data_IF_688574151690
#
_entry.id   IF_688574151690
#
_cell.length_a   1.000
_cell.length_b   1.000
_cell.length_c   1.000
_cell.angle_alpha   90.00
_cell.angle_beta   90.00
_cell.angle_gamma   90.00
#
_symmetry.space_group_name_H-M   'P 1'
#
loop_
_entity.id
_entity.type
_entity.pdbx_description
1 polymer ?
#
# COMPACT_ATOMS: atom_id res chain seq x y z
N UNK A 1 25.78 29.65 -11.21
CA UNK A 1 24.96 29.75 -9.98
C UNK A 1 24.52 28.29 -9.45
N UNK A 2 23.72 27.93 -10.05
CA UNK A 2 23.46 26.42 -9.54
C UNK A 2 24.21 25.65 -8.83
N UNK A 3 25.56 25.14 -9.95
CA UNK A 3 26.72 24.08 -9.89
C UNK A 3 26.81 24.53 -8.57
N UNK A 4 27.24 25.61 -7.77
CA UNK A 4 27.30 26.46 -6.35
C UNK A 4 26.89 25.82 -5.52
N UNK A 5 25.62 26.27 -5.65
CA UNK A 5 24.28 25.49 -4.81
C UNK A 5 23.96 24.02 -4.33
N UNK A 6 24.35 23.23 -5.79
CA UNK A 6 24.63 21.77 -5.26
C UNK A 6 25.72 21.54 -4.43
N UNK A 7 27.14 21.88 -4.93
CA UNK A 7 27.75 21.88 -4.08
C UNK A 7 28.42 22.22 -2.82
N UNK A 8 27.39 23.37 -2.31
CA UNK A 8 27.02 23.93 -1.00
C UNK A 8 26.18 22.70 -0.49
N UNK A 9 25.24 22.47 -0.67
CA UNK A 9 23.99 21.50 -0.07
C UNK A 9 24.99 19.96 -0.20
N UNK A 10 25.51 19.38 -0.84
CA UNK A 10 26.73 18.46 -0.94
C UNK A 10 27.52 18.45 0.55
N UNK A 11 28.02 19.25 0.60
CA UNK A 11 29.06 19.63 1.80
C UNK A 11 28.54 19.86 2.69
N UNK A 12 27.61 20.36 3.32
CA UNK A 12 26.58 20.72 4.37
C UNK A 12 26.10 19.34 4.53
N UNK A 13 25.76 18.74 4.07
CA UNK A 13 25.05 17.25 3.94
C UNK A 13 26.21 16.40 4.45
N UNK A 14 27.70 16.06 3.76
CA UNK A 14 28.53 15.70 4.34
C UNK A 14 28.83 16.06 5.63
N UNK A 15 29.14 16.86 5.83
CA UNK A 15 29.57 17.67 7.36
C UNK A 15 28.58 17.19 8.31
N UNK A 16 27.22 17.42 7.86
CA UNK A 16 25.99 16.81 8.57
C UNK A 16 26.35 15.20 9.35
N UNK A 17 26.53 14.63 8.19
CA UNK A 17 26.40 13.18 8.07
C UNK A 17 28.07 12.85 9.03
N UNK A 18 28.72 13.13 8.92
CA UNK A 18 30.22 13.40 9.67
C UNK A 18 29.80 13.49 11.09
N UNK A 19 29.59 14.33 11.43
CA UNK A 19 28.55 14.82 13.03
C UNK A 19 28.03 13.88 13.21
N UNK A 20 27.28 13.29 12.80
CA UNK A 20 25.98 11.96 13.67
C UNK A 20 27.06 11.08 13.39
N UNK A 21 28.66 10.62 12.40
CA UNK A 21 28.80 9.37 12.52
C UNK A 21 29.79 9.73 14.09
N UNK A 22 30.27 10.64 14.32
CA UNK A 22 30.72 11.08 15.72
C UNK A 22 29.78 11.09 17.10
N UNK A 23 28.72 11.27 16.39
CA UNK A 23 27.57 10.72 17.48
C UNK A 23 27.60 9.50 18.04
N UNK A 24 27.26 9.22 16.80
CA UNK A 24 27.46 6.97 17.00
C UNK A 24 28.16 6.21 17.38
N UNK A 25 29.66 6.86 17.37
CA UNK A 25 30.54 6.42 17.64
C UNK A 25 30.88 6.73 18.96
N UNK A 26 30.42 7.42 19.55
CA UNK A 26 30.47 8.20 21.01
C UNK A 26 30.00 7.05 21.83
N UNK A 27 28.90 6.31 21.69
CA UNK A 27 28.30 5.36 21.79
C UNK A 27 27.05 6.27 23.29
N UNK A 28 27.02 7.19 23.58
CA UNK A 28 26.00 7.80 24.24
C UNK A 28 24.65 7.95 24.12
N UNK A 29 24.45 7.64 22.54
CA UNK A 29 22.89 8.03 22.34
C UNK A 29 22.47 5.84 22.03
N UNK A 30 20.83 6.14 21.90
CA UNK A 30 20.66 4.76 21.12
C UNK A 30 20.66 5.35 19.58
N UNK A 31 21.05 3.87 18.85
CA UNK A 31 21.00 3.94 17.38
C UNK A 31 20.32 4.55 16.42
N UNK A 32 19.16 4.06 17.70
CA UNK A 32 17.80 4.80 16.60
C UNK A 32 17.43 6.12 16.86
N UNK A 33 17.82 6.62 17.98
CA UNK A 33 17.90 7.99 18.39
C UNK A 33 18.74 8.97 17.03
N UNK A 34 20.09 8.42 17.11
CA UNK A 34 21.18 9.19 16.10
C UNK A 34 20.46 8.66 14.43
N UNK A 35 19.61 7.80 14.05
CA UNK A 35 19.27 7.38 13.23
C UNK A 35 18.12 8.06 12.63
N UNK A 36 17.15 8.78 13.48
CA UNK A 36 16.14 9.41 13.54
C UNK A 36 16.58 10.87 13.50
N UNK A 37 17.57 11.42 14.14
CA UNK A 37 18.10 12.99 13.50
C UNK A 37 18.67 12.81 11.71
N UNK A 38 19.22 11.50 11.38
CA UNK A 38 19.88 11.62 10.09
C UNK A 38 18.08 11.68 9.44
N UNK A 39 17.21 10.97 10.03
CA UNK A 39 15.69 11.34 9.16
C UNK A 39 15.48 13.05 8.95
N UNK A 40 15.52 13.40 10.18
CA UNK A 40 14.74 15.11 10.37
C UNK A 40 15.79 15.76 9.73
N UNK A 41 16.52 15.77 10.06
CA UNK A 41 18.08 16.48 9.35
C UNK A 41 17.96 16.28 7.94
N UNK A 42 17.50 15.20 7.32
CA UNK A 42 17.52 14.73 5.33
C UNK A 42 16.08 15.56 5.18
N UNK A 43 15.23 15.18 5.84
CA UNK A 43 13.68 16.02 5.99
C UNK A 43 13.73 17.59 5.44
N UNK A 44 14.31 18.06 7.10
CA UNK A 44 14.78 19.90 6.85
C UNK A 44 15.43 19.96 5.56
N UNK A 45 16.68 19.24 4.64
CA UNK A 45 17.14 19.39 3.78
C UNK A 45 16.43 19.44 2.71
N UNK A 46 15.19 18.32 2.10
CA UNK A 46 14.54 18.11 1.11
C UNK A 46 13.72 19.44 1.17
N UNK A 47 13.02 19.69 2.55
CA UNK A 47 11.77 21.29 2.34
C UNK A 47 12.59 22.04 1.67
N UNK A 48 14.24 22.21 2.17
CA UNK A 48 14.52 23.56 1.66
C UNK A 48 14.60 23.74 -0.13
N UNK A 49 14.83 22.37 -0.44
CA UNK A 49 15.17 22.22 -1.97
C UNK A 49 14.29 23.38 -2.77
N UNK A 50 13.04 23.41 -2.81
CA UNK A 50 12.42 24.67 -3.18
C UNK A 50 12.23 25.92 -3.10
N UNK A 51 13.33 26.08 -2.26
CA UNK A 51 13.81 27.57 -1.75
C UNK A 51 15.26 27.68 -2.15
N UNK A 52 15.63 26.40 -2.37
CA UNK A 52 17.26 26.88 -2.93
C UNK A 52 17.49 26.78 -4.35
N UNK A 53 16.43 26.15 -5.15
CA UNK A 53 16.91 25.48 -6.69
C UNK A 53 15.65 25.73 -7.31
N UNK A 54 15.93 26.61 -8.70
CA UNK A 54 14.67 26.63 -9.51
C UNK A 54 14.66 25.58 -10.57
N UNK A 55 15.74 24.91 -11.02
CA UNK A 55 15.56 24.17 -12.36
C UNK A 55 15.06 22.74 -11.72
N UNK A 56 14.18 22.11 -11.90
CA UNK A 56 13.80 20.49 -11.19
C UNK A 56 15.55 19.78 -11.95
N UNK A 57 15.69 19.94 -12.52
CA UNK A 57 17.04 19.16 -12.90
C UNK A 57 18.21 19.47 -12.33
N UNK A 58 18.12 20.19 -11.63
CA UNK A 58 19.73 20.55 -10.45
C UNK A 58 19.43 19.52 -9.49
N UNK A 59 17.58 19.71 -8.66
CA UNK A 59 17.51 18.67 -7.29
C UNK A 59 17.60 17.26 -8.36
N UNK A 60 17.32 16.64 -9.16
CA UNK A 60 17.07 15.35 -10.00
C UNK A 60 18.65 14.75 -9.30
N UNK A 61 19.56 15.70 -10.23
CA UNK A 61 21.13 15.23 -10.65
C UNK A 61 21.40 15.98 -9.21
N UNK A 62 21.21 16.39 -8.11
CA UNK A 62 21.60 16.32 -6.29
C UNK A 62 21.06 15.23 -5.96
N UNK A 63 19.69 14.28 -5.94
CA UNK A 63 19.26 13.31 -5.77
C UNK A 63 19.75 11.99 -5.81
N UNK A 64 19.87 11.88 -7.64
CA UNK A 64 21.17 10.40 -7.88
C UNK A 64 21.79 10.49 -7.17
N UNK A 65 22.86 11.80 -7.64
CA UNK A 65 24.38 12.03 -6.74
C UNK A 65 24.45 11.39 -4.77
N UNK A 66 23.25 11.80 -4.59
CA UNK A 66 22.84 11.16 -2.41
C UNK A 66 22.21 9.53 -3.07
N UNK A 67 21.88 9.19 -3.96
CA UNK A 67 21.60 7.69 -4.35
C UNK A 67 22.56 6.73 -4.49
N UNK A 68 23.60 7.15 -5.21
CA UNK A 68 24.87 6.62 -5.47
C UNK A 68 25.49 6.46 -4.51
N UNK A 69 25.79 7.45 -3.78
CA UNK A 69 26.87 7.68 -2.55
C UNK A 69 25.72 6.74 -1.22
N UNK A 70 24.97 6.30 -1.14
CA UNK A 70 24.12 6.10 -0.44
C UNK A 70 24.38 4.17 -0.78
N UNK A 71 24.16 4.05 -1.89
CA UNK A 71 24.93 2.74 -2.34
C UNK A 71 25.96 2.34 -2.34
N UNK A 72 26.64 3.47 -3.28
CA UNK A 72 28.52 2.63 -2.54
C UNK A 72 28.57 2.76 -1.00
N UNK A 73 28.21 3.41 0.18
CA UNK A 73 28.63 3.51 1.12
C UNK A 73 27.73 1.87 2.10
N UNK A 74 26.36 1.32 1.48
CA UNK A 74 26.37 0.28 1.77
C UNK A 74 27.20 -0.76 1.30
N UNK A 75 27.43 -0.76 0.01
CA UNK A 75 28.12 -1.80 -0.73
C UNK A 75 29.53 -2.21 -0.07
N UNK A 76 30.29 -1.11 0.19
CA UNK A 76 31.60 -1.68 0.90
C UNK A 76 31.67 -2.31 1.71
N UNK A 77 32.27 -3.69 2.18
CA UNK A 77 32.14 -4.25 3.27
C UNK A 77 32.72 -4.10 4.10
N UNK A 78 34.09 -3.01 3.78
CA UNK A 78 35.27 -3.08 5.16
C UNK A 78 36.07 -2.30 5.40
N UNK A 79 35.20 -0.82 4.71
CA UNK A 79 36.37 -0.15 5.51
C UNK A 79 35.55 0.99 5.76
N UNK A 80 34.14 1.15 6.48
CA UNK A 80 32.98 2.61 6.60
C UNK A 80 32.47 1.31 7.94
N UNK A 81 32.82 1.30 9.18
CA UNK A 81 31.97 0.29 9.65
C UNK A 81 30.77 1.51 10.85
N UNK A 82 31.52 2.93 10.77
CA UNK A 82 31.31 4.17 11.32
C UNK A 82 29.71 4.29 10.57
N UNK A 83 29.68 4.64 9.12
CA UNK A 83 29.27 5.40 8.40
C UNK A 83 28.02 4.39 8.14
N UNK A 84 28.43 3.10 7.99
CA UNK A 84 26.97 1.78 8.02
C UNK A 84 26.92 1.72 9.36
N UNK A 85 27.01 2.11 10.73
CA UNK A 85 26.27 2.34 11.42
C UNK A 85 25.03 3.26 12.16
N UNK A 86 25.69 4.72 11.46
CA UNK A 86 24.63 5.82 11.22
C UNK A 86 23.44 4.72 10.42
N UNK A 87 23.67 4.17 9.54
CA UNK A 87 22.36 4.19 8.24
C UNK A 87 21.50 2.35 8.57
N UNK A 88 22.07 1.86 9.78
CA UNK A 88 22.19 0.83 10.17
C UNK A 88 22.30 0.31 11.39
N UNK A 89 20.66 0.16 12.00
CA UNK A 89 20.65 0.09 13.64
C UNK A 89 21.41 -1.46 13.44
N UNK A 90 21.98 -1.87 14.88
CA UNK A 90 22.06 -3.56 14.47
C UNK A 90 21.43 -4.55 14.72
N UNK A 91 20.37 -4.24 14.68
CA UNK A 91 18.89 -5.13 14.49
C UNK A 91 18.11 -5.28 13.23
N UNK A 92 18.65 -4.18 12.35
CA UNK A 92 17.47 -3.97 11.12
C UNK A 92 18.14 -3.91 9.68
N UNK A 93 18.41 -4.50 9.30
CA UNK A 93 18.65 -3.70 7.74
C UNK A 93 17.42 -3.29 7.12
N UNK A 94 17.35 -1.93 6.92
CA UNK A 94 16.14 -1.39 6.05
C UNK A 94 16.65 -0.23 5.05
N UNK A 95 16.02 -0.47 4.05
CA UNK A 95 16.20 0.55 3.03
C UNK A 95 15.34 1.59 3.04
N UNK A 96 14.92 2.45 3.52
CA UNK A 96 14.50 3.72 4.77
C UNK A 96 15.22 4.98 3.62
N UNK A 97 16.72 4.91 3.82
CA UNK A 97 16.90 6.08 3.77
C UNK A 97 16.99 6.35 2.21
N UNK A 98 17.20 5.13 1.36
CA UNK A 98 16.83 4.93 -0.34
C UNK A 98 15.27 5.07 -0.47
N UNK A 99 14.72 5.17 -0.25
CA UNK A 99 13.29 4.99 -0.26
C UNK A 99 13.34 6.58 0.19
N UNK A 100 13.14 7.07 1.22
CA UNK A 100 13.38 8.48 1.53
C UNK A 100 13.91 9.55 0.41
N UNK A 101 15.02 9.31 -0.39
CA UNK A 101 15.49 10.12 -0.84
C UNK A 101 14.63 10.15 -2.97
N UNK A 102 14.32 8.56 -2.93
CA UNK A 102 13.64 8.66 -4.02
C UNK A 102 11.81 9.43 -3.99
N UNK A 103 11.73 9.01 -2.62
CA UNK A 103 10.31 10.19 -2.09
C UNK A 103 10.77 11.58 -2.42
N UNK A 104 11.82 11.80 -1.93
CA UNK A 104 12.00 13.72 -2.22
C UNK A 104 11.96 13.72 -3.74
N UNK A 105 13.10 12.91 -4.25
CA UNK A 105 12.76 13.41 -5.89
C UNK A 105 11.84 12.96 -6.57
N UNK A 106 10.57 12.28 -6.18
CA UNK A 106 9.45 11.81 -6.93
C UNK A 106 8.47 12.86 -6.70
N UNK A 107 8.53 13.39 -4.91
CA UNK A 107 7.35 14.49 -4.78
C UNK A 107 7.94 15.83 -5.70
N UNK A 108 8.82 16.06 -5.80
CA UNK A 108 9.98 17.18 -6.06
C UNK A 108 9.59 16.72 -7.82
N UNK A 109 9.46 15.81 -8.52
CA UNK A 109 9.03 16.24 -9.79
C UNK A 109 7.67 16.45 -10.08
N UNK A 110 6.79 15.63 -9.28
CA UNK A 110 5.59 15.97 -9.19
C UNK A 110 4.88 16.75 -9.15
N UNK A 111 5.05 17.51 -7.77
CA UNK A 111 5.15 18.68 -6.98
C UNK A 111 5.50 19.78 -6.47
N UNK A 112 6.72 20.30 -6.78
CA UNK A 112 7.91 21.26 -6.61
C UNK A 112 7.02 22.47 -7.37
N UNK A 113 5.85 22.89 -7.95
CA UNK A 113 4.81 23.94 -8.55
C UNK A 113 4.11 24.63 -7.49
N UNK A 114 3.59 22.90 -6.46
CA UNK A 114 2.89 23.12 -5.46
C UNK A 114 3.41 23.37 -3.87
N UNK A 115 3.68 23.51 -3.39
CA UNK A 115 4.63 24.06 -2.00
C UNK A 115 3.53 23.62 -0.96
N UNK A 116 2.42 23.31 -0.74
CA UNK A 116 1.72 22.86 0.12
C UNK A 116 1.99 21.18 -0.27
N UNK A 117 1.57 21.31 -1.27
CA UNK A 117 1.68 19.32 -2.01
C UNK A 117 2.88 18.88 -2.05
N UNK A 118 3.63 19.43 -1.99
CA UNK A 118 5.26 19.20 -1.59
C UNK A 118 5.76 18.94 -0.25
N UNK A 119 5.66 20.29 0.43
CA UNK A 119 5.93 20.42 1.83
C UNK A 119 5.27 19.43 2.98
N UNK A 120 3.91 19.42 2.75
CA UNK A 120 3.32 18.50 3.89
C UNK A 120 3.44 17.12 3.95
N UNK A 121 3.33 16.71 2.58
CA UNK A 121 3.76 15.35 2.41
C UNK A 121 5.54 14.67 3.32
N UNK A 122 6.57 15.48 2.98
CA UNK A 122 7.94 15.51 3.27
C UNK A 122 7.72 15.64 5.15
N UNK A 123 6.76 16.76 5.85
CA UNK A 123 7.05 17.25 7.53
C UNK A 123 6.21 16.29 7.99
N UNK A 124 5.07 15.43 7.37
CA UNK A 124 4.48 14.53 7.95
C UNK A 124 5.66 13.01 8.58
N UNK A 125 5.60 12.82 7.16
CA UNK A 125 7.05 11.72 7.31
C UNK A 125 8.59 12.08 8.27
N UNK A 126 9.14 13.29 8.58
CA UNK A 126 9.95 13.80 8.91
C UNK A 126 9.59 13.39 10.40
N UNK A 127 8.57 13.98 10.76
CA UNK A 127 8.12 14.61 12.34
C UNK A 127 7.32 12.88 12.86
N UNK A 128 6.45 13.13 11.89
CA UNK A 128 5.28 11.99 12.59
C UNK A 128 6.19 10.79 12.97
N UNK A 129 6.95 9.67 12.19
CA UNK A 129 7.71 8.68 11.79
C UNK A 129 8.68 8.77 12.80
N UNK A 130 9.42 9.54 13.33
CA UNK A 130 10.08 10.04 14.09
C UNK A 130 10.00 9.67 15.43
N UNK A 131 8.85 10.81 15.82
CA UNK A 131 7.94 10.38 16.99
C UNK A 131 7.64 8.84 17.31
N UNK A 132 6.76 8.70 15.83
CA UNK A 132 6.08 6.96 16.49
C UNK A 132 7.14 5.66 16.58
N UNK A 133 8.49 6.45 15.78
CA UNK A 133 9.30 5.31 16.30
C UNK A 133 10.24 5.54 17.39
N UNK A 134 10.49 6.41 18.18
CA UNK A 134 11.28 6.87 19.81
C UNK A 134 10.23 6.96 20.69
N UNK A 135 8.98 6.84 20.48
CA UNK A 135 7.82 6.62 21.07
C UNK A 135 7.92 5.15 21.35
N UNK A 136 7.66 4.27 20.29
CA UNK A 136 7.64 3.22 19.75
C UNK A 136 8.91 2.08 20.53
N UNK A 137 10.16 2.77 20.48
CA UNK A 137 11.52 1.85 21.12
C UNK A 137 11.55 2.12 22.14
N UNK A 138 11.06 3.52 23.16
CA UNK A 138 11.29 3.53 24.23
C UNK A 138 10.22 3.70 25.31
N UNK A 139 9.08 3.61 25.12
CA UNK A 139 7.83 3.69 25.83
C UNK A 139 6.49 2.74 25.00
N UNK A 140 6.59 1.68 24.55
CA UNK A 140 6.06 0.43 24.27
C UNK A 140 5.55 -0.33 25.30
N UNK A 141 4.10 -0.71 25.14
CA UNK A 141 3.98 -1.77 26.35
C UNK A 141 3.12 -2.56 25.53
N UNK A 142 2.34 -2.15 24.50
CA UNK A 142 1.85 -2.72 24.21
C UNK A 142 2.34 -3.24 22.18
N UNK A 143 2.95 -4.14 22.22
CA UNK A 143 3.60 -4.78 20.79
C UNK A 143 2.53 -5.75 20.49
N UNK A 144 2.90 -5.48 18.65
CA UNK A 144 2.24 -6.64 17.94
C UNK A 144 2.98 -6.94 16.77
N UNK A 145 2.55 -8.22 16.07
CA UNK A 145 3.27 -8.39 15.24
C UNK A 145 2.29 -8.12 13.69
N UNK A 146 3.31 -7.57 12.99
CA UNK A 146 2.75 -7.30 11.38
C UNK A 146 2.61 -8.53 10.70
N UNK A 147 3.42 -9.68 10.53
CA UNK A 147 3.89 -10.28 10.02
C UNK A 147 5.05 -10.10 9.16
N UNK A 148 5.28 -9.06 9.45
CA UNK A 148 7.02 -8.61 8.62
C UNK A 148 7.67 -7.75 9.52
N UNK A 149 7.15 -7.49 11.10
CA UNK A 149 8.32 -7.09 11.99
C UNK A 149 7.28 -6.88 13.09
N UNK A 150 7.66 -6.40 14.23
CA UNK A 150 6.83 -5.86 15.34
C UNK A 150 7.04 -4.22 15.22
N UNK A 151 5.05 -3.92 15.88
CA UNK A 151 5.41 -2.20 15.88
C UNK A 151 4.33 -2.19 17.31
N UNK A 152 3.90 -1.23 17.68
CA UNK A 152 3.13 -0.57 18.91
C UNK A 152 2.21 -0.02 18.59
N UNK A 153 1.24 -0.24 19.68
CA UNK A 153 0.48 0.60 19.81
C UNK A 153 0.44 2.14 20.12
N UNK A 154 1.56 2.44 20.96
CA UNK A 154 2.40 3.49 21.38
C UNK A 154 2.39 4.68 20.54
N UNK A 155 3.62 3.54 19.34
CA UNK A 155 4.15 4.35 18.41
C UNK A 155 2.67 4.62 16.88
N UNK A 156 1.96 3.88 16.72
CA UNK A 156 0.57 4.24 15.96
C UNK A 156 -0.03 5.48 16.79
N UNK A 157 -0.57 5.35 17.62
CA UNK A 157 -1.25 6.64 18.31
C UNK A 157 -0.35 7.70 18.07
N UNK A 158 1.38 7.72 18.81
CA UNK A 158 2.31 9.14 18.53
C UNK A 158 1.99 9.48 16.87
N UNK A 159 2.21 8.71 15.90
CA UNK A 159 1.87 8.79 14.57
C UNK A 159 0.76 9.73 14.44
N UNK A 160 -0.40 8.70 14.74
CA UNK A 160 -1.59 9.71 14.57
C UNK A 160 -1.71 11.43 15.26
N UNK A 161 -1.34 11.26 16.51
CA UNK A 161 -1.63 12.72 17.31
C UNK A 161 -0.81 13.85 16.40
N UNK A 162 0.97 13.38 15.83
CA UNK A 162 1.79 14.58 15.79
C UNK A 162 0.99 14.34 14.12
N UNK A 163 0.79 13.44 13.22
CA UNK A 163 0.30 14.23 12.05
C UNK A 163 -0.73 14.47 12.31
N UNK A 164 -2.21 14.57 13.03
CA UNK A 164 -3.29 15.63 12.86
C UNK A 164 -2.62 16.68 13.49
N UNK A 165 -1.80 17.12 13.92
CA UNK A 165 -1.37 18.36 15.04
C UNK A 165 -0.45 19.12 14.14
N UNK A 166 0.16 18.20 13.50
CA UNK A 166 1.27 19.02 11.74
C UNK A 166 0.11 19.18 10.81
N UNK A 167 -1.24 18.75 10.65
CA UNK A 167 -1.71 19.25 9.15
C UNK A 167 -2.95 20.17 9.48
N UNK A 168 -3.28 20.25 10.96
CA UNK A 168 -4.50 21.25 11.60
C UNK A 168 -3.71 22.32 11.48
N UNK A 169 -2.22 22.55 12.22
CA UNK A 169 -1.59 24.07 11.94
C UNK A 169 -1.16 24.25 10.83
N UNK A 170 -0.53 23.03 9.79
CA UNK A 170 -0.21 23.57 8.18
C UNK A 170 -1.45 24.10 7.71
N UNK A 171 -2.63 23.34 7.69
CA UNK A 171 -4.17 24.23 6.74
C UNK A 171 -4.17 25.05 7.18
N UNK A 172 -3.98 25.77 8.74
CA UNK A 172 -3.86 26.81 9.29
C UNK A 172 -3.43 28.40 8.77
N UNK A 173 -2.30 27.94 8.73
CA UNK A 173 -1.07 28.66 7.84
C UNK A 173 -0.83 29.15 6.57
N UNK A 174 -1.03 27.86 5.88
CA UNK A 174 -0.62 27.68 4.26
C UNK A 174 -1.98 27.29 3.34
N UNK A 175 -2.83 27.32 3.83
CA UNK A 175 -4.38 27.00 3.23
C UNK A 175 -5.37 27.83 3.03
N UNK A 176 -5.93 28.03 2.14
CA UNK A 176 -7.47 28.87 2.25
C UNK A 176 -8.86 27.56 2.45
N UNK A 177 -8.66 26.83 2.89
CA UNK A 177 -9.68 26.30 3.24
C UNK A 177 -10.75 26.09 4.60
N UNK A 178 -11.86 25.93 4.59
CA UNK A 178 -12.84 26.72 5.99
C UNK A 178 -12.01 25.59 7.25
N UNK A 179 -12.41 25.79 7.83
CA UNK A 179 -12.18 25.46 9.57
C UNK A 179 -12.65 23.78 9.42
N UNK A 180 -14.23 23.71 9.16
CA UNK A 180 -14.26 22.29 9.16
C UNK A 180 -13.56 21.27 8.03
N UNK A 181 -13.38 21.68 6.51
CA UNK A 181 -12.63 21.05 6.33
C UNK A 181 -11.16 20.70 6.51
N UNK A 182 -10.57 21.82 7.59
CA UNK A 182 -9.06 21.85 7.68
C UNK A 182 -9.32 20.58 8.82
N UNK A 183 -10.05 20.75 10.03
CA UNK A 183 -10.56 19.11 10.94
C UNK A 183 -11.08 17.83 10.40
N UNK A 184 -11.39 17.75 8.66
CA UNK A 184 -11.50 16.95 8.59
C UNK A 184 -10.58 15.88 7.44
N UNK A 185 -9.92 17.04 6.81
CA UNK A 185 -9.34 16.37 6.55
C UNK A 185 -7.55 16.42 6.90
N UNK A 186 -7.48 16.92 8.31
CA UNK A 186 -6.15 16.58 8.71
C UNK A 186 -6.70 14.99 9.65
N UNK A 187 -7.90 15.05 10.37
CA UNK A 187 -8.37 13.64 11.06
C UNK A 187 -8.05 12.37 9.89
N UNK A 188 -8.64 12.88 8.36
CA UNK A 188 -8.49 11.67 7.38
C UNK A 188 -7.09 11.34 7.07
N UNK A 189 -6.50 12.18 6.76
CA UNK A 189 -4.85 12.14 6.50
C UNK A 189 -4.19 11.19 8.02
N UNK A 190 -4.90 11.66 9.12
CA UNK A 190 -3.81 11.21 10.21
C UNK A 190 -3.95 9.72 10.51
N UNK A 191 -5.60 9.44 10.07
CA UNK A 191 -5.90 7.99 10.28
C UNK A 191 -5.37 7.28 9.32
N UNK A 192 -5.44 7.67 8.18
CA UNK A 192 -5.19 6.73 6.63
C UNK A 192 -3.13 6.52 6.91
N UNK A 193 -2.51 7.47 7.27
CA UNK A 193 -1.12 7.59 6.84
C UNK A 193 -0.64 6.60 8.52
N UNK A 194 -1.49 6.66 9.73
CA UNK A 194 -0.93 6.07 10.33
C UNK A 194 -1.57 4.42 10.25
N UNK A 195 -2.47 4.55 9.48
CA UNK A 195 -2.49 3.04 8.98
C UNK A 195 -1.44 2.28 8.05
N UNK A 196 -0.97 2.87 6.94
CA UNK A 196 -0.01 3.63 6.36
C UNK A 196 1.36 2.62 6.59
N UNK A 197 1.17 3.50 7.72
CA UNK A 197 2.70 3.37 8.68
C UNK A 197 2.64 1.95 9.03
N UNK A 198 1.36 1.30 9.86
CA UNK A 198 1.48 0.04 10.40
C UNK A 198 1.37 -1.13 9.67
N UNK A 199 0.76 -0.88 8.14
CA UNK A 199 0.99 -1.95 7.29
C UNK A 199 2.20 -1.98 6.23
N UNK A 200 3.15 -1.03 6.16
CA UNK A 200 4.72 -0.61 5.71
C UNK A 200 5.55 -1.50 6.25
N UNK A 201 6.55 -2.16 5.68
CA UNK A 201 7.80 -2.93 6.07
C UNK A 201 8.97 -2.56 5.45
N UNK A 202 10.11 -2.91 6.16
CA UNK A 202 11.22 -2.74 5.55
C UNK A 202 11.88 -1.13 5.29
N UNK A 203 10.97 -0.18 5.82
CA UNK A 203 11.19 0.98 5.36
C UNK A 203 10.29 1.12 4.39
N UNK A 204 9.31 0.54 3.61
CA UNK A 204 8.51 1.14 2.88
C UNK A 204 7.40 2.33 3.36
N UNK A 205 7.48 2.90 4.25
CA UNK A 205 6.18 3.89 5.01
C UNK A 205 7.36 5.34 4.49
N UNK A 206 8.28 5.34 4.38
CA UNK A 206 9.19 6.28 3.88
C UNK A 206 8.88 6.62 2.32
N UNK A 207 8.37 5.93 1.65
CA UNK A 207 7.59 6.20 0.05
C UNK A 207 6.09 5.89 0.35
N UNK A 208 5.57 5.12 0.64
CA UNK A 208 4.20 5.14 0.60
C UNK A 208 3.55 6.16 1.38
N UNK A 209 3.92 6.37 2.57
CA UNK A 209 3.19 7.53 3.26
C UNK A 209 3.25 8.84 2.55
N UNK A 210 4.15 9.51 1.94
CA UNK A 210 4.38 10.96 1.55
C UNK A 210 3.37 10.70 -0.21
N UNK A 211 3.39 9.32 -1.05
CA UNK A 211 3.06 10.14 -1.63
C UNK A 211 1.34 9.49 -1.50
N UNK A 212 1.18 8.82 -0.72
CA UNK A 212 -0.46 8.69 -0.25
C UNK A 212 -0.64 10.02 0.42
N UNK A 213 -0.10 10.91 0.86
CA UNK A 213 -0.57 12.01 1.20
C UNK A 213 -0.46 13.22 0.38
N UNK A 214 0.47 13.21 -0.71
CA UNK A 214 0.28 13.95 -2.05
C UNK A 214 -0.98 13.42 -2.63
N UNK A 215 -1.18 11.98 -2.80
CA UNK A 215 -1.93 11.88 -3.45
C UNK A 215 -3.77 12.22 -3.03
N UNK A 216 -3.44 11.88 -1.78
CA UNK A 216 -4.60 12.56 -1.01
C UNK A 216 -5.06 14.21 -1.20
N UNK A 217 -4.17 14.85 -1.39
CA UNK A 217 -4.52 16.19 -0.87
C UNK A 217 -4.72 16.04 -2.42
N UNK A 218 -4.31 15.92 -3.55
CA UNK A 218 -4.51 16.53 -4.88
C UNK A 218 -6.21 15.60 -5.23
N UNK A 219 -6.44 15.07 -4.52
CA UNK A 219 -8.11 14.43 -4.67
C UNK A 219 -9.11 14.58 -3.90
N UNK A 220 -8.22 15.64 -3.04
CA UNK A 220 -9.33 15.76 -1.34
C UNK A 220 -9.35 17.11 -0.96
N UNK A 221 -8.16 17.71 -1.65
CA UNK A 221 -7.94 19.37 -0.35
C UNK A 221 -9.29 20.31 -0.49
N UNK A 222 -9.40 20.05 -1.57
CA UNK A 222 -10.42 21.44 -2.17
C UNK A 222 -11.77 21.16 -2.34
N UNK A 223 -12.23 19.61 -1.57
CA UNK A 223 -13.66 18.91 -2.04
C UNK A 223 -14.76 19.87 -1.08
N UNK A 224 -16.43 19.94 -0.86
CA UNK A 224 -16.69 20.76 -0.49
C UNK A 224 -17.13 20.52 1.03
N UNK A 225 -17.41 20.74 2.16
CA UNK A 225 -17.53 20.54 3.58
C UNK A 225 -18.62 19.09 3.45
N UNK A 226 -19.66 19.25 2.29
CA UNK A 226 -20.57 17.60 1.91
C UNK A 226 -19.89 16.01 1.93
N UNK A 227 -18.99 16.72 0.87
CA UNK A 227 -17.97 15.69 -0.23
C UNK A 227 -17.36 14.88 0.96
N UNK A 228 -16.70 15.76 1.88
CA UNK A 228 -15.48 15.65 2.83
C UNK A 228 -16.22 14.80 4.37
N UNK A 229 -17.22 15.19 4.70
CA UNK A 229 -18.20 14.31 5.52
C UNK A 229 -18.56 13.58 5.27
N UNK A 230 -19.26 13.18 3.82
CA UNK A 230 -19.54 11.93 3.30
C UNK A 230 -18.35 10.95 3.30
N UNK A 231 -17.23 11.34 2.45
CA UNK A 231 -15.65 10.25 2.74
C UNK A 231 -15.45 9.78 4.14
N UNK A 232 -15.80 11.19 5.40
CA UNK A 232 -16.13 10.70 6.79
C UNK A 232 -16.55 9.09 7.09
N UNK A 233 -17.88 9.73 6.40
CA UNK A 233 -18.92 8.61 7.67
C UNK A 233 -18.51 7.01 6.49
N UNK A 234 -18.06 6.96 5.40
CA UNK A 234 -17.34 6.20 4.32
C UNK A 234 -16.45 5.54 5.12
N UNK A 235 -15.74 6.06 5.96
CA UNK A 235 -14.43 5.49 6.71
C UNK A 235 -14.95 4.88 7.85
N UNK A 236 -15.67 5.61 8.30
CA UNK A 236 -16.28 4.91 9.97
C UNK A 236 -17.43 3.93 9.51
N UNK A 237 -17.78 3.80 8.21
CA UNK A 237 -18.76 2.59 8.44
C UNK A 237 -18.37 1.15 7.97
N UNK A 238 -17.00 1.65 7.16
CA UNK A 238 -16.11 0.65 6.63
C UNK A 238 -15.03 0.53 7.92
N UNK A 239 -14.67 0.87 8.94
CA UNK A 239 -14.16 0.59 9.87
C UNK A 239 -15.01 -0.13 11.24
N UNK A 240 -16.28 -0.01 11.24
CA UNK A 240 -17.44 -0.40 11.82
C UNK A 240 -17.61 -2.10 11.46
N UNK A 241 -17.76 -2.18 9.77
CA UNK A 241 -17.57 -3.38 9.43
C UNK A 241 -16.92 -4.61 9.51
N UNK A 242 -15.57 -3.47 9.92
CA UNK A 242 -14.12 -4.63 9.63
C UNK A 242 -14.35 -4.85 11.09
N UNK A 243 -14.23 -4.15 12.06
CA UNK A 243 -14.32 -4.65 13.43
C UNK A 243 -15.59 -5.37 14.00
N UNK A 244 -16.95 -5.23 13.05
CA UNK A 244 -17.88 -6.22 13.39
C UNK A 244 -17.35 -7.99 13.16
N UNK A 245 -16.78 -7.67 11.70
CA UNK A 245 -16.26 -8.91 11.30
C UNK A 245 -14.83 -9.13 11.70
N UNK A 246 -14.39 -8.80 12.34
CA UNK A 246 -13.00 -9.08 13.15
C UNK A 246 -12.80 -10.49 13.50
N UNK A 247 -13.70 -11.18 14.09
CA UNK A 247 -13.79 -12.69 14.60
C UNK A 247 -14.50 -13.86 12.88
N UNK A 248 -15.20 -13.22 12.48
CA UNK A 248 -15.89 -13.10 11.03
C UNK A 248 -15.07 -13.18 10.34
N UNK A 249 -13.73 -13.68 9.71
CA UNK A 249 -12.55 -13.70 8.79
C UNK A 249 -11.51 -14.78 9.22
N UNK A 250 -11.20 -14.82 8.02
CA UNK A 250 -9.94 -15.59 7.58
C UNK A 250 -8.72 -15.16 7.97
N UNK A 251 -8.62 -13.32 7.66
CA UNK A 251 -7.22 -12.62 7.58
C UNK A 251 -7.03 -12.37 8.79
N UNK A 252 -5.66 -12.51 8.34
CA UNK A 252 -4.82 -12.10 10.13
C UNK A 252 -5.76 -10.20 10.12
N UNK A 253 -4.61 -9.99 11.50
CA UNK A 253 -5.45 -8.14 12.24
C UNK A 253 -4.68 -7.09 10.87
N UNK A 254 -3.45 -7.56 10.79
CA UNK A 254 -2.83 -6.62 9.85
C UNK A 254 -3.15 -6.51 8.81
N UNK A 255 -3.97 -8.06 7.82
CA UNK A 255 -4.31 -7.81 6.81
C UNK A 255 -5.75 -7.08 6.48
N UNK A 256 -7.03 -7.23 8.10
CA UNK A 256 -7.95 -6.70 8.01
C UNK A 256 -8.17 -5.09 8.04
N UNK A 257 -6.70 -4.52 8.63
CA UNK A 257 -6.06 -3.03 8.87
C UNK A 257 -5.59 -3.14 7.54
N UNK A 258 -4.87 -3.69 6.34
CA UNK A 258 -4.51 -3.01 5.09
C UNK A 258 -6.17 -3.65 4.41
N UNK A 259 -7.06 -4.40 4.57
CA UNK A 259 -7.83 -4.26 3.82
C UNK A 259 -9.00 -2.97 3.90
N UNK A 260 -9.21 -2.21 4.99
CA UNK A 260 -9.78 -0.77 5.28
C UNK A 260 -9.03 -0.14 4.59
N UNK A 261 -7.89 0.31 4.63
CA UNK A 261 -6.71 1.34 3.39
C UNK A 261 -7.35 1.26 2.20
N UNK A 262 -7.24 0.06 1.93
CA UNK A 262 -7.26 -0.61 0.28
C UNK A 262 -8.58 -0.56 -0.13
N UNK A 263 -10.03 -0.78 0.40
CA UNK A 263 -11.11 -0.40 0.46
C UNK A 263 -11.39 1.13 0.21
N UNK A 264 -10.64 2.15 1.31
CA UNK A 264 -10.55 3.73 0.95
C UNK A 264 -10.35 4.12 0.38
N UNK A 265 -8.44 3.58 -0.19
CA UNK A 265 -8.01 3.88 -1.18
C UNK A 265 -8.81 3.95 -2.68
N UNK A 266 -9.53 3.12 -2.99
CA UNK A 266 -10.74 2.45 -4.05
C UNK A 266 -11.63 3.67 -3.98
N UNK A 267 -12.18 3.78 -2.60
CA UNK A 267 -13.16 4.59 -2.76
C UNK A 267 -13.33 5.89 -3.08
N UNK A 268 -11.81 6.36 -2.95
CA UNK A 268 -11.71 8.08 -3.17
C UNK A 268 -10.80 8.35 -4.50
N UNK A 269 -10.74 7.21 -4.64
CA UNK A 269 -9.97 7.56 -6.13
C UNK A 269 -11.11 6.54 -7.57
N UNK A 270 -12.29 6.15 -7.27
CA UNK A 270 -12.85 5.41 -8.14
C UNK A 270 -14.64 5.63 -7.41
N UNK A 271 -15.10 5.98 -6.55
CA UNK A 271 -16.35 6.26 -5.57
C UNK A 271 -16.97 4.85 -5.56
N UNK A 272 -17.81 4.85 -4.93
CA UNK A 272 -18.40 4.20 -4.36
C UNK A 272 -18.70 2.81 -5.12
N UNK A 273 -18.91 3.17 -6.47
CA UNK A 273 -18.83 2.46 -7.43
C UNK A 273 -18.21 1.14 -7.32
N UNK A 274 -16.81 1.55 -7.44
CA UNK A 274 -15.08 1.20 -7.77
C UNK A 274 -15.53 0.13 -6.33
N UNK A 275 -15.72 0.84 -5.04
CA UNK A 275 -15.80 -0.09 -3.60
C UNK A 275 -16.28 -1.09 -3.44
N UNK A 276 -17.61 -1.03 -4.35
CA UNK A 276 -18.66 -2.36 -3.99
C UNK A 276 -18.06 -3.86 -4.12
N UNK A 277 -17.57 -4.36 -5.43
CA UNK A 277 -16.74 -5.50 -5.94
C UNK A 277 -15.45 -6.08 -4.67
N UNK A 278 -14.44 -5.51 -3.80
CA UNK A 278 -13.87 -5.25 -2.91
C UNK A 278 -14.12 -5.68 -1.98
N UNK A 279 -15.68 -4.91 -1.31
CA UNK A 279 -16.30 -4.99 -0.24
C UNK A 279 -17.14 -6.09 -0.47
N UNK A 280 -18.02 -6.34 -1.23
CA UNK A 280 -18.62 -8.29 -1.59
C UNK A 280 -17.61 -9.44 -1.15
N UNK A 281 -16.23 -9.16 -1.97
CA UNK A 281 -15.48 -9.99 -1.63
C UNK A 281 -14.94 -10.29 -0.43
N UNK A 282 -14.35 -8.77 0.24
CA UNK A 282 -14.35 -9.04 2.18
C UNK A 282 -15.37 -9.59 2.63
N UNK A 283 -16.43 -9.60 2.65
CA UNK A 283 -17.43 -10.03 3.29
C UNK A 283 -17.67 -11.44 3.04
N UNK A 284 -18.11 -11.63 1.86
CA UNK A 284 -18.26 -12.85 1.38
C UNK A 284 -17.03 -13.65 1.60
N UNK A 285 -15.94 -13.22 1.63
CA UNK A 285 -14.81 -14.25 1.95
C UNK A 285 -14.75 -15.39 3.30
N UNK A 286 -15.55 -14.77 4.04
CA UNK A 286 -16.08 -16.14 5.49
C UNK A 286 -17.14 -16.72 5.02
N UNK A 287 -18.48 -15.89 4.33
CA UNK A 287 -19.42 -16.35 4.40
C UNK A 287 -19.97 -17.19 3.46
N UNK A 288 -19.45 -17.43 2.28
CA UNK A 288 -19.62 -17.75 1.32
C UNK A 288 -18.67 -19.12 0.92
N UNK A 289 -17.45 -19.08 1.25
CA UNK A 289 -16.58 -19.65 0.89
C UNK A 289 -16.21 -21.11 1.67
N UNK A 290 -15.86 -22.41 1.68
CA UNK A 290 -15.85 -23.62 2.69
C UNK A 290 -14.86 -23.41 3.89
N UNK A 291 -15.24 -23.75 4.57
CA UNK A 291 -14.07 -23.65 6.27
C UNK A 291 -13.71 -24.82 6.00
N UNK A 292 -11.85 -24.34 6.47
CA UNK A 292 -11.21 -25.54 6.67
C UNK A 292 -10.65 -25.54 8.06
N UNK A 293 -10.73 -26.58 8.41
CA UNK A 293 -9.93 -26.83 10.47
C UNK A 293 -8.57 -26.70 9.87
N UNK A 294 -7.86 -25.41 10.98
CA UNK A 294 -6.62 -25.58 11.09
C UNK A 294 -6.06 -24.69 10.14
N UNK A 295 -7.39 -24.17 9.15
CA UNK A 295 -6.60 -23.25 8.27
C UNK A 295 -5.61 -21.91 9.10
N UNK A 296 -4.33 -21.65 8.01
CA UNK A 296 -3.24 -20.79 8.17
C UNK A 296 -4.51 -19.19 7.80
N UNK A 297 -4.51 -18.45 8.75
CA UNK A 297 -5.14 -16.94 8.47
C UNK A 297 -4.24 -16.20 7.01
N UNK A 298 -5.06 -15.91 6.47
CA UNK A 298 -4.70 -14.96 5.51
C UNK A 298 -3.40 -13.81 5.54
N UNK A 299 -2.27 -13.75 5.19
CA UNK A 299 -1.46 -13.02 5.05
C UNK A 299 -1.99 -11.30 4.65
N UNK A 300 -1.13 -10.36 4.73
CA UNK A 300 -0.92 -9.25 4.59
C UNK A 300 -0.39 -9.31 2.62
N UNK A 301 0.33 -10.46 2.45
CA UNK A 301 1.15 -10.59 1.17
C UNK A 301 0.16 -11.11 0.17
N UNK A 302 -0.83 -11.88 0.74
CA UNK A 302 -2.19 -12.37 -0.05
C UNK A 302 -2.86 -11.35 -0.64
N UNK A 303 -3.32 -10.33 0.21
CA UNK A 303 -4.48 -9.40 0.07
C UNK A 303 -3.53 -8.34 -1.20
N UNK A 304 -2.29 -8.21 -0.58
CA UNK A 304 -1.25 -7.23 -1.71
C UNK A 304 -1.68 -7.52 -2.85
N UNK A 305 -1.30 -8.92 -3.46
CA UNK A 305 -1.18 -9.90 -4.44
C UNK A 305 -3.09 -9.37 -5.48
N UNK A 306 -4.07 -9.62 -4.94
CA UNK A 306 -5.48 -9.34 -5.06
C UNK A 306 -5.32 -8.08 -5.39
N UNK A 307 -5.05 -6.91 -4.16
CA UNK A 307 -5.03 -5.41 -4.62
C UNK A 307 -4.25 -4.92 -5.42
N UNK A 308 -2.70 -5.61 -5.82
CA UNK A 308 -2.16 -4.67 -7.03
C UNK A 308 -2.98 -5.49 -8.30
N UNK A 309 -3.35 -6.42 -8.09
CA UNK A 309 -3.65 -6.74 -9.70
C UNK A 309 -5.33 -6.37 -10.02
N UNK A 310 -5.85 -5.88 -9.21
CA UNK A 310 -7.12 -5.24 -9.08
C UNK A 310 -7.18 -3.78 -9.64
N UNK A 311 -6.09 -3.25 -8.76
CA UNK A 311 -6.22 -1.79 -8.50
C UNK A 311 -5.45 -1.34 -10.12
N UNK A 312 -5.12 -2.24 -10.59
CA UNK A 312 -4.28 -1.90 -12.40
C UNK A 312 -5.84 -0.88 -13.23
N UNK A 313 -6.80 -1.96 -13.11
CA UNK A 313 -7.76 -1.62 -13.62
C UNK A 313 -8.44 -0.29 -13.47
N UNK A 314 -8.61 -0.16 -12.34
CA UNK A 314 -8.80 1.45 -11.82
C UNK A 314 -8.11 2.89 -11.77
N UNK A 315 -6.88 2.30 -11.92
CA UNK A 315 -6.05 3.49 -12.37
C UNK A 315 -6.09 3.33 -13.93
N UNK A 316 -6.09 2.70 -14.60
CA UNK A 316 -6.27 2.78 -16.11
C UNK A 316 -7.77 3.28 -16.19
N UNK A 317 -8.35 2.86 -15.85
CA UNK A 317 -9.80 3.54 -15.81
C UNK A 317 -9.81 5.19 -15.74
N UNK A 318 -8.88 5.73 -14.96
CA UNK A 318 -9.22 6.96 -14.71
C UNK A 318 -8.10 7.87 -16.07
N UNK A 319 -7.60 7.13 -16.59
CA UNK A 319 -6.18 7.41 -17.34
C UNK A 319 -7.02 7.69 -18.45
N UNK A 320 -7.35 6.28 -19.18
CA UNK A 320 -8.06 6.15 -20.22
C UNK A 320 -9.94 6.46 -20.68
N UNK A 321 -10.16 7.12 -19.77
CA UNK A 321 -11.50 7.49 -19.55
C UNK A 321 -12.73 6.00 -20.08
N UNK A 322 -12.77 5.12 -19.68
CA UNK A 322 -12.93 4.00 -20.36
C UNK A 322 -14.00 3.18 -19.47
N UNK A 323 -15.18 3.41 -19.75
CA UNK A 323 -16.14 2.75 -18.43
C UNK A 323 -15.99 1.04 -18.41
N UNK A 324 -15.58 0.33 -19.85
CA UNK A 324 -15.50 -0.52 -20.11
C UNK A 324 -14.71 -1.55 -19.11
N UNK A 325 -13.35 -0.35 -18.88
CA UNK A 325 -12.48 -0.90 -17.61
C UNK A 325 -13.00 -1.17 -16.30
N UNK A 326 -14.38 -0.86 -16.24
CA UNK A 326 -14.59 -1.09 -14.48
C UNK A 326 -15.70 -2.95 -14.71
N UNK A 327 -15.92 -3.17 -16.10
CA UNK A 327 -16.25 -4.66 -16.31
C UNK A 327 -15.64 -5.17 -16.10
N UNK A 328 -13.87 -5.11 -16.85
CA UNK A 328 -12.85 -5.99 -16.79
C UNK A 328 -12.63 -5.80 -14.74
N UNK A 329 -12.50 -4.75 -14.30
CA UNK A 329 -12.25 -4.69 -13.10
C UNK A 329 -13.11 -5.52 -12.06
N UNK A 330 -14.72 -5.98 -11.93
CA UNK A 330 -15.87 -6.91 -11.91
C UNK A 330 -15.48 -8.19 -12.20
N UNK A 331 -14.89 -8.30 -13.41
CA UNK A 331 -14.19 -10.07 -13.70
C UNK A 331 -13.04 -10.19 -12.69
N UNK A 332 -12.37 -9.12 -12.52
CA UNK A 332 -11.11 -10.00 -12.11
C UNK A 332 -11.38 -10.24 -10.38
N UNK A 333 -12.22 -9.43 -9.73
CA UNK A 333 -12.65 -10.05 -8.52
C UNK A 333 -13.90 -10.84 -8.55
N UNK A 334 -14.09 -11.16 -9.74
CA UNK A 334 -14.76 -12.28 -9.77
C UNK A 334 -13.91 -13.86 -9.85
N UNK A 335 -13.07 -13.69 -10.53
CA UNK A 335 -12.19 -15.02 -10.55
C UNK A 335 -11.37 -14.91 -10.05
N UNK A 336 -10.66 -14.44 -9.18
CA UNK A 336 -10.05 -14.15 -7.72
C UNK A 336 -11.66 -14.45 -6.83
N UNK A 337 -12.58 -14.60 -6.82
CA UNK A 337 -13.26 -15.06 -5.75
C UNK A 337 -13.46 -16.85 -5.88
N UNK A 338 -13.68 -16.94 -7.32
CA UNK A 338 -13.92 -18.72 -8.03
C UNK A 338 -12.67 -19.08 -7.70
N UNK A 339 -11.52 -18.88 -8.07
CA UNK A 339 -10.11 -19.34 -7.77
C UNK A 339 -9.98 -19.85 -6.06
N UNK A 340 -10.36 -18.85 -5.55
CA UNK A 340 -9.79 -19.01 -3.79
C UNK A 340 -11.65 -19.83 -3.20
N UNK A 341 -12.59 -19.92 -3.51
CA UNK A 341 -12.95 -20.93 -3.40
C UNK A 341 -12.94 -22.15 -3.42
N UNK A 342 -12.40 -22.72 -5.22
CA UNK A 342 -11.27 -23.80 -4.95
C UNK A 342 -10.71 -24.27 -4.65
N UNK A 343 -9.64 -23.09 -3.97
CA UNK A 343 -8.79 -23.24 -2.74
C UNK A 343 -9.09 -23.67 -1.87
N UNK A 344 -10.34 -23.50 -0.91
CA UNK A 344 -10.21 -23.79 -0.23
C UNK A 344 -11.28 -25.23 -0.08
N UNK A 345 -12.36 -25.48 -1.07
CA UNK A 345 -12.85 -26.51 -1.14
C UNK A 345 -12.01 -27.53 -1.45
N UNK A 346 -10.33 -27.29 -2.35
CA UNK A 346 -9.61 -28.36 -2.24
C UNK A 346 -8.68 -28.46 -0.55
N UNK A 347 -8.59 -27.35 0.20
CA UNK A 347 -7.66 -27.68 1.28
C UNK A 347 -8.46 -28.47 2.30
N UNK A 348 -10.00 -28.20 2.20
CA UNK A 348 -10.71 -29.25 3.34
C UNK A 348 -10.71 -30.72 2.90
N UNK A 349 -10.28 -31.00 2.16
CA UNK A 349 -10.60 -32.36 1.71
C UNK A 349 -9.51 -33.19 1.19
N UNK A 350 -8.82 -33.70 2.20
CA UNK A 350 -7.29 -33.86 2.66
C UNK A 350 -6.87 -35.72 1.55
N UNK A 351 -8.15 -36.42 1.27
CA UNK A 351 -7.95 -37.71 0.85
C UNK A 351 -7.97 -37.57 -0.73
N UNK A 352 -6.64 -37.11 -1.22
CA UNK A 352 -6.96 -36.77 -2.97
C UNK A 352 -6.13 -37.33 -3.88
N UNK A 353 -6.81 -38.57 -4.54
CA UNK A 353 -6.22 -38.87 -5.85
C UNK A 353 -7.17 -38.41 -7.24
N UNK A 354 -7.72 -38.00 -7.41
CA UNK A 354 -8.92 -37.52 -8.38
C UNK A 354 -9.35 -36.37 -8.45
N UNK A 355 -9.62 -36.14 -10.26
CA UNK A 355 -10.34 -34.45 -10.39
C UNK A 355 -11.82 -34.74 -10.40
N UNK A 356 -12.46 -33.85 -9.61
CA UNK A 356 -14.07 -34.07 -8.99
C UNK A 356 -14.64 -32.75 -9.63
N UNK A 357 -15.06 -32.68 -11.10
CA UNK A 357 -16.08 -31.40 -11.64
C UNK A 357 -16.51 -30.80 -11.19
N UNK A 358 -17.57 -31.52 -10.04
CA UNK A 358 -18.12 -30.73 -9.02
C UNK A 358 -18.00 -29.60 -8.26
N UNK A 359 -16.72 -29.61 -7.94
CA UNK A 359 -16.16 -28.39 -7.16
C UNK A 359 -15.66 -27.42 -7.56
N UNK A 360 -15.42 -27.90 -9.38
CA UNK A 360 -14.80 -27.16 -10.39
C UNK A 360 -16.29 -25.95 -10.84
N UNK A 361 -17.23 -26.64 -10.71
CA UNK A 361 -18.31 -26.15 -11.61
C UNK A 361 -19.14 -25.45 -10.06
N UNK A 362 -18.77 -25.77 -8.84
CA UNK A 362 -18.96 -25.10 -8.20
C UNK A 362 -18.80 -23.76 -7.46
N UNK A 363 -16.89 -23.78 -8.21
CA UNK A 363 -16.32 -22.15 -8.00
C UNK A 363 -16.74 -21.67 -9.20
N UNK A 364 -17.03 -22.21 -10.86
CA UNK A 364 -17.12 -21.18 -11.73
C UNK A 364 -18.88 -20.20 -11.13
N UNK A 365 -20.09 -21.33 -10.91
CA UNK A 365 -20.70 -20.88 -10.60
C UNK A 365 -20.76 -19.77 -9.11
N UNK A 366 -20.22 -19.46 -8.66
CA UNK A 366 -20.04 -18.61 -7.25
C UNK A 366 -19.06 -17.68 -8.36
N UNK A 367 -17.98 -17.70 -9.11
CA UNK A 367 -17.79 -16.68 -9.50
C UNK A 367 -18.40 -15.95 -10.72
N UNK A 368 -19.36 -17.25 -11.64
CA UNK A 368 -20.55 -15.69 -12.17
C UNK A 368 -21.39 -15.02 -11.57
N UNK A 369 -22.19 -16.03 -10.24
CA UNK A 369 -23.02 -15.18 -9.73
C UNK A 369 -22.36 -13.99 -9.16
N UNK A 370 -21.31 -13.96 -8.47
CA UNK A 370 -20.43 -12.80 -8.21
C UNK A 370 -20.27 -11.59 -9.09
N UNK A 371 -20.13 -11.65 -10.37
CA UNK A 371 -20.36 -10.79 -11.19
C UNK A 371 -21.40 -10.55 -11.82
N UNK A 372 -22.71 -11.51 -11.85
CA UNK A 372 -23.53 -10.95 -11.98
C UNK A 372 -24.24 -9.52 -11.32
N UNK A 373 -24.36 -10.37 -9.96
CA UNK A 373 -24.25 -8.89 -8.80
C UNK A 373 -24.29 -7.89 -8.90
N UNK A 374 -22.71 -7.95 -8.87
CA UNK A 374 -21.75 -6.40 -9.25
C UNK A 374 -22.27 -6.14 -10.54
N UNK A 375 -22.46 -6.60 -11.34
CA UNK A 375 -22.62 -6.35 -13.09
C UNK A 375 -24.04 -5.57 -12.87
N UNK A 376 -25.35 -5.97 -12.61
CA UNK A 376 -26.54 -5.83 -12.53
C UNK A 376 -26.61 -4.45 -11.68
N UNK A 377 -26.16 -4.50 -10.87
CA UNK A 377 -26.30 -3.54 -9.46
C UNK A 377 -25.45 -2.36 -10.20
N UNK A 378 -24.20 -2.37 -10.86
CA UNK A 378 -23.28 -1.32 -11.04
C UNK A 378 -23.15 -0.55 -12.09
N UNK A 379 -23.07 -1.62 -13.19
CA UNK A 379 -22.27 -1.50 -14.58
C UNK A 379 -23.12 -0.59 -15.47
N UNK A 380 -24.54 -2.06 -15.80
CA UNK A 380 -25.36 -1.24 -16.51
C UNK A 380 -25.26 -1.29 -18.21
N UNK A 381 -23.58 -1.30 -18.63
CA UNK A 381 -22.89 -1.89 -19.74
C UNK A 381 -23.53 -2.94 -20.37
N UNK A 382 -24.68 -3.23 -21.53
CA UNK A 382 -24.46 -4.17 -22.50
C UNK A 382 -23.78 -4.24 -23.34
N UNK A 383 -22.67 -4.94 -23.26
CA UNK A 383 -21.69 -5.60 -24.24
C UNK A 383 -21.65 -7.36 -24.42
N UNK A 384 -22.69 -7.69 -25.30
CA UNK A 384 -22.53 -8.77 -25.32
C UNK A 384 -21.32 -9.58 -25.76
N UNK A 385 -20.36 -9.17 -26.65
CA UNK A 385 -19.18 -9.54 -26.99
C UNK A 385 -18.18 -9.76 -25.25
N UNK A 386 -18.48 -8.42 -24.37
CA UNK A 386 -17.61 -8.60 -23.49
C UNK A 386 -18.19 -9.61 -22.21
N UNK A 387 -19.80 -9.66 -22.55
CA UNK A 387 -20.33 -10.64 -21.38
C UNK A 387 -19.95 -11.88 -21.83
N UNK A 388 -20.03 -12.12 -23.09
CA UNK A 388 -19.91 -13.54 -23.45
C UNK A 388 -18.17 -13.95 -23.47
N UNK A 389 -17.30 -13.03 -23.35
CA UNK A 389 -15.72 -13.50 -23.09
C UNK A 389 -15.57 -13.29 -21.78
N UNK A 390 -16.51 -12.97 -20.59
CA UNK A 390 -16.62 -13.02 -19.12
C UNK A 390 -16.93 -14.44 -18.80
N UNK A 391 -17.84 -15.03 -19.26
CA UNK A 391 -18.08 -16.87 -18.90
C UNK A 391 -16.92 -17.23 -19.56
N UNK A 392 -17.11 -17.38 -20.75
CA UNK A 392 -15.63 -18.26 -21.15
C UNK A 392 -14.22 -18.24 -20.77
N UNK A 393 -13.94 -16.80 -20.25
CA UNK A 393 -12.92 -16.82 -19.56
C UNK A 393 -12.55 -16.84 -18.23
N UNK A 394 -14.23 -16.95 -17.72
CA UNK A 394 -14.28 -17.27 -16.09
C UNK A 394 -13.88 -18.82 -15.94
N UNK A 395 -14.29 -19.43 -16.71
CA UNK A 395 -13.86 -21.06 -16.73
C UNK A 395 -12.77 -21.27 -17.29
N UNK A 396 -12.35 -20.90 -18.46
CA UNK A 396 -10.60 -21.08 -18.88
C UNK A 396 -9.59 -20.41 -17.17
N UNK A 397 -10.00 -19.18 -16.88
CA UNK A 397 -9.13 -19.19 -15.93
C UNK A 397 -9.24 -19.89 -14.46
N UNK A 398 -10.54 -20.23 -14.40
CA UNK A 398 -10.72 -21.44 -13.07
C UNK A 398 -10.07 -22.75 -13.24
N UNK A 399 -10.32 -23.24 -14.55
CA UNK A 399 -9.40 -24.74 -14.80
C UNK A 399 -8.04 -24.37 -15.68
N UNK A 400 -7.64 -23.23 -15.98
CA UNK A 400 -6.07 -23.16 -15.61
C UNK A 400 -5.62 -23.24 -14.54
N UNK A 401 -5.85 -22.47 -13.67
CA UNK A 401 -5.39 -22.65 -11.97
C UNK A 401 -5.49 -24.82 -11.83
N UNK A 402 -6.65 -25.28 -11.99
CA UNK A 402 -6.68 -26.62 -11.28
C UNK A 402 -5.51 -26.64 -12.27
N UNK A 403 -5.22 -26.66 -13.27
CA UNK A 403 -4.21 -27.67 -14.37
C UNK A 403 -2.73 -27.20 -14.05
N UNK A 404 -2.76 -25.98 -13.17
CA UNK A 404 -1.20 -25.91 -12.87
C UNK A 404 -0.95 -26.30 -12.03
N UNK A 405 -2.22 -25.89 -10.67
CA UNK A 405 -2.02 -27.06 -9.62
C UNK A 405 -1.44 -28.57 -9.82
N UNK A 406 -1.86 -29.49 -10.59
CA UNK A 406 -2.11 -30.21 -10.48
C UNK A 406 -0.63 -30.46 -11.32
N UNK A 407 -0.44 -30.07 -12.42
CA UNK A 407 1.33 -30.11 -12.70
C UNK A 407 2.32 -29.90 -11.64
N UNK A 408 2.12 -28.67 -11.00
CA UNK A 408 2.93 -28.96 -9.55
C UNK A 408 3.12 -29.75 -8.68
N UNK A 409 1.98 -30.41 -8.12
CA UNK A 409 1.89 -31.27 -7.59
C UNK A 409 2.54 -32.91 -8.31
N UNK A 410 2.64 -32.95 -9.38
CA UNK A 410 3.28 -34.07 -10.00
C UNK A 410 4.64 -33.72 -9.93
N UNK A 411 4.64 -33.03 -10.19
CA UNK A 411 6.40 -32.30 -10.35
C UNK A 411 7.02 -32.16 -8.98
N UNK A 412 6.80 -31.88 -8.11
CA UNK A 412 7.04 -31.46 -6.52
C UNK A 412 7.16 -32.54 -5.79
N UNK A 413 6.58 -33.67 -5.92
CA UNK A 413 6.56 -35.24 -4.90
C UNK A 413 5.72 -34.65 -3.60
N UNK A 414 4.73 -34.18 -3.75
CA UNK A 414 3.48 -33.87 -2.63
C UNK A 414 3.79 -32.86 -1.64
N UNK A 415 5.22 -32.42 -2.14
CA UNK A 415 4.69 -30.73 -1.46
C UNK A 415 4.38 -29.96 -1.11
N UNK A 416 3.50 -29.23 -0.38
CA UNK A 416 2.25 -28.68 0.27
C UNK A 416 2.70 -27.25 -0.54
N UNK A 417 2.12 -26.39 -1.58
CA UNK A 417 2.25 -24.94 -1.51
C UNK A 417 1.64 -24.31 -0.40
N UNK A 418 2.47 -23.35 -0.33
CA UNK A 418 2.09 -22.27 0.88
C UNK A 418 0.80 -21.50 0.44
N UNK A 419 0.05 -21.19 1.06
CA UNK A 419 -1.42 -20.32 1.02
C UNK A 419 -1.09 -18.87 0.36
N UNK A 420 0.25 -18.44 0.25
CA UNK A 420 0.70 -16.99 -0.11
C UNK A 420 0.93 -17.65 -2.04
N UNK A 421 1.99 -18.34 -1.71
CA UNK A 421 2.02 -18.73 -3.23
C UNK A 421 0.53 -19.49 -4.00
N UNK A 422 -0.27 -20.39 -3.55
CA UNK A 422 -1.77 -20.28 -4.30
C UNK A 422 -1.71 -19.16 -4.52
N UNK A 423 -2.15 -17.77 -3.66
CA UNK A 423 -2.50 -16.56 -4.05
C UNK A 423 -2.25 -15.83 -4.62
N UNK A 424 -0.65 -15.77 -5.22
CA UNK A 424 0.28 -15.42 -6.21
C UNK A 424 0.33 -16.18 -7.68
N UNK A 425 0.22 -16.91 -7.90
CA UNK A 425 -0.31 -17.89 -8.75
C UNK A 425 -1.75 -17.32 -9.41
N UNK A 426 -2.96 -17.30 -8.07
CA UNK A 426 -4.17 -17.05 -8.57
C UNK A 426 -4.19 -15.49 -9.29
N UNK A 427 -3.16 -14.56 -8.83
CA UNK A 427 -3.31 -13.01 -9.07
C UNK A 427 -2.44 -13.26 -10.36
N UNK A 428 -1.52 -14.01 -10.73
CA UNK A 428 -0.73 -13.80 -12.26
C UNK A 428 -2.42 -14.47 -13.26
N UNK A 429 -2.67 -15.43 -13.02
CA UNK A 429 -3.98 -16.06 -13.98
C UNK A 429 -5.08 -15.26 -14.31
N UNK A 430 -4.99 -13.89 -12.93
CA UNK A 430 -6.33 -13.62 -13.20
C UNK A 430 -5.53 -12.30 -13.84
N UNK A 431 -4.83 -12.02 -13.68
CA UNK A 431 -3.89 -10.71 -14.35
C UNK A 431 -4.46 -11.11 -16.04
N UNK A 432 -3.19 -12.38 -16.59
CA UNK A 432 -3.57 -12.99 -17.34
C UNK A 432 -4.79 -13.04 -18.22
N UNK A 433 -5.89 -13.43 -17.62
CA UNK A 433 -6.99 -13.83 -18.40
C UNK A 433 -7.86 -11.70 -18.00
N UNK A 434 -7.71 -11.38 -17.44
CA UNK A 434 -8.10 -9.53 -17.58
C UNK A 434 -7.52 -8.93 -18.91
N UNK A 435 -6.32 -9.42 -19.02
CA UNK A 435 -5.69 -8.94 -20.46
C UNK A 435 -6.29 -9.57 -21.48
N UNK A 436 -6.70 -10.59 -21.43
CA UNK A 436 -7.34 -11.17 -22.92
C UNK A 436 -9.04 -10.65 -22.55
N UNK A 437 -9.08 -9.86 -21.86
CA UNK A 437 -11.04 -9.53 -21.70
C UNK A 437 -10.99 -8.27 -22.18
N UNK A 438 -9.65 -7.45 -22.00
CA UNK A 438 -9.38 -6.22 -22.44
C UNK A 438 -9.29 -6.31 -23.83
N UNK A 439 -8.46 -7.24 -24.32
CA UNK A 439 -8.40 -7.37 -25.89
C UNK A 439 -9.75 -7.68 -26.91
N UNK A 440 -10.54 -8.61 -25.75
CA UNK A 440 -12.15 -8.39 -26.28
C UNK A 440 -12.87 -7.14 -26.65
N UNK A 441 -12.82 -6.79 -25.41
CA UNK A 441 -13.19 -5.01 -25.28
C UNK A 441 -12.33 -4.18 -25.99
N UNK A 442 -11.56 -4.02 -26.73
CA UNK A 442 -11.05 -2.92 -27.57
C UNK A 442 -11.34 -3.67 -28.73
N UNK A 443 -11.53 -4.36 -29.08
CA UNK A 443 -12.32 -5.24 -30.51
C UNK A 443 -13.83 -5.77 -30.59
#
# INVERSE_FOLDING_TARGET
MEIIKIILVLAAFVLFFLLLNKLEKSGKFNSEFVRKILHIGSGIGGLALPFIFERKSSVVILGVVFLILLVSIRIMKHKVTGFKKVLETKNRKTFGDIYFIMTILGLWLVSSDNKVMYTLPIIILMFSDAFAALIGEFYSKYKFNTGFGTKSIEGSAAFFLTTYFICINFFLFFSDIGNINIVLVSLLLSILTMILEVISWNGLDNLFVPFFVYMFLRLNLYLTEKELMYKFWVMVILFVIIILNRKKTTLTRTAQTASLFFLYIIMIMGGIKWLVPPLIMYLGYYHITPKVEGQVKDSLKGLLAIAFTTSIWLALSIVMDKDKLFLIYIFSFSLHFGIINLIRDNAGNINRETFRMKFLMGSIGKALMFFIINHIILSGIIDFKMLAGVIVLIFGGIFTYETVMKIYYMVEKEKELSGETKVFITSGIVFFYSLLLLGIGML
#
